data_IF_907066973481
#
_entry.id   IF_907066973481
#
_cell.length_a   1.000
_cell.length_b   1.000
_cell.length_c   1.000
_cell.angle_alpha   90.00
_cell.angle_beta   90.00
_cell.angle_gamma   90.00
#
_symmetry.space_group_name_H-M   'P 1'
#
loop_
_entity.id
_entity.type
_entity.pdbx_description
1 polymer ?
#
# COMPACT_ATOMS: atom_id res chain seq x y z
N UNK A 1 22.93 5.19 11.39
CA UNK A 1 22.02 4.19 10.32
C UNK A 1 22.04 5.03 9.41
N UNK A 2 22.85 4.80 7.98
CA UNK A 2 22.68 4.89 6.42
C UNK A 2 21.33 4.24 6.34
N UNK A 3 20.73 5.28 4.67
CA UNK A 3 19.79 4.67 4.50
C UNK A 3 19.81 3.58 4.02
N UNK A 4 20.35 2.82 3.24
CA UNK A 4 20.37 1.40 2.77
C UNK A 4 20.57 0.38 3.65
N UNK A 5 20.90 0.62 5.01
CA UNK A 5 20.68 -0.24 6.41
C UNK A 5 19.34 0.19 6.83
N UNK A 6 18.41 0.94 6.86
CA UNK A 6 17.44 1.77 7.32
C UNK A 6 16.40 0.95 6.11
N UNK A 7 16.85 1.15 5.02
CA UNK A 7 15.48 -0.05 4.01
C UNK A 7 15.75 -1.33 4.82
N UNK A 8 16.55 -2.26 4.33
CA UNK A 8 17.13 -3.24 4.64
C UNK A 8 16.33 -3.75 5.85
N UNK A 9 16.79 -3.16 6.87
CA UNK A 9 15.68 -3.14 8.62
C UNK A 9 14.45 -3.43 8.33
N UNK A 10 13.98 -2.53 7.86
CA UNK A 10 12.77 -1.88 7.07
C UNK A 10 11.87 -3.09 6.37
N UNK A 11 12.48 -3.69 5.51
CA UNK A 11 11.81 -4.61 4.67
C UNK A 11 12.02 -5.96 5.36
N UNK A 12 13.32 -6.39 6.34
CA UNK A 12 13.10 -7.30 6.80
C UNK A 12 11.88 -7.74 8.04
N UNK A 13 12.09 -6.67 8.83
CA UNK A 13 10.66 -6.47 9.94
C UNK A 13 9.21 -6.82 9.45
N UNK A 14 9.28 -6.12 7.96
CA UNK A 14 7.84 -6.22 6.87
C UNK A 14 7.83 -8.18 6.59
N UNK A 15 9.04 -8.05 6.28
CA UNK A 15 8.33 -9.92 5.80
C UNK A 15 8.74 -10.66 7.24
N UNK A 16 9.37 -10.41 8.30
CA UNK A 16 8.86 -10.93 9.47
C UNK A 16 7.59 -11.46 9.80
N UNK A 17 6.90 -10.16 9.99
CA UNK A 17 5.43 -9.92 10.14
C UNK A 17 4.33 -10.08 9.28
N UNK A 18 4.61 -10.44 7.93
CA UNK A 18 3.77 -10.80 7.02
C UNK A 18 2.89 -12.20 7.09
N UNK A 19 3.43 -13.07 7.60
CA UNK A 19 2.63 -14.10 8.09
C UNK A 19 1.59 -13.77 9.16
N UNK A 20 1.91 -13.35 10.08
CA UNK A 20 1.02 -13.14 11.03
C UNK A 20 -0.01 -11.92 10.43
N UNK A 21 -0.25 -10.92 9.80
CA UNK A 21 -0.63 -10.16 9.40
C UNK A 21 -1.13 -10.04 7.98
N UNK A 22 -0.89 -11.09 7.64
CA UNK A 22 -1.54 -10.67 5.80
C UNK A 22 -3.00 -11.46 5.78
N UNK A 23 -3.44 -10.96 5.00
CA UNK A 23 -5.09 -11.72 4.60
C UNK A 23 -4.67 -12.45 3.46
N UNK A 24 -5.01 -14.22 3.66
CA UNK A 24 -5.43 -14.83 2.57
C UNK A 24 -6.76 -14.99 2.21
N UNK A 25 -6.52 -15.12 0.83
CA UNK A 25 -7.86 -15.46 0.06
C UNK A 25 -7.69 -16.47 -0.87
N UNK A 26 -9.15 -17.29 -1.39
CA UNK A 26 -9.35 -18.22 -1.64
C UNK A 26 -8.27 -18.36 -2.81
N UNK A 27 -7.66 -19.56 -2.60
CA UNK A 27 -6.83 -20.11 -3.89
C UNK A 27 -5.31 -19.83 -2.82
N UNK A 28 -5.17 -19.33 -1.93
CA UNK A 28 -3.75 -19.07 -1.11
C UNK A 28 -3.37 -17.89 -0.98
N UNK A 29 -3.34 -17.22 -2.00
CA UNK A 29 -2.32 -15.95 -1.93
C UNK A 29 -2.94 -15.46 -0.99
N UNK A 30 -1.63 -14.15 -0.50
CA UNK A 30 -1.17 -13.35 0.13
C UNK A 30 -1.68 -12.00 0.36
N UNK A 31 -1.85 -11.39 0.84
CA UNK A 31 -2.40 -9.41 0.50
C UNK A 31 -2.03 -9.23 2.10
N UNK A 32 -0.78 -8.30 1.62
CA UNK A 32 -0.64 -7.16 2.57
C UNK A 32 -1.79 -6.05 3.29
N UNK A 33 -2.06 -5.53 4.15
CA UNK A 33 -2.90 -4.01 4.41
C UNK A 33 -1.87 -3.52 4.34
N UNK A 34 -2.96 -2.37 3.62
CA UNK A 34 -1.72 -0.63 3.30
C UNK A 34 -1.15 -0.29 4.97
N UNK A 35 -2.23 -0.56 5.81
CA UNK A 35 -1.80 -0.13 7.01
C UNK A 35 -0.85 -0.59 7.59
N UNK A 36 -0.70 -2.21 7.65
CA UNK A 36 0.64 -2.89 7.52
C UNK A 36 1.68 -2.53 7.01
N UNK A 37 1.44 -2.15 6.00
CA UNK A 37 3.10 -1.10 5.15
C UNK A 37 3.02 0.26 5.45
N UNK A 38 2.30 0.82 6.14
CA UNK A 38 2.32 2.31 6.28
C UNK A 38 3.20 1.86 8.09
N UNK A 39 2.70 1.24 8.98
CA UNK A 39 2.99 1.26 10.16
C UNK A 39 4.38 0.98 10.33
N UNK A 40 4.95 -0.03 9.74
CA UNK A 40 6.18 -0.95 9.26
C UNK A 40 7.18 0.33 9.06
N UNK A 41 6.71 0.68 7.81
CA UNK A 41 7.30 1.86 7.01
C UNK A 41 7.76 2.98 8.29
N UNK A 42 6.76 3.50 8.87
CA UNK A 42 6.61 4.62 9.74
C UNK A 42 8.10 4.35 10.61
N UNK A 43 8.15 2.96 11.47
CA UNK A 43 8.83 2.63 12.26
C UNK A 43 10.26 2.85 12.01
N UNK A 44 10.94 2.74 10.48
CA UNK A 44 11.89 3.02 10.46
C UNK A 44 12.29 4.23 9.72
N UNK A 45 11.12 4.92 9.13
CA UNK A 45 11.57 6.70 8.33
C UNK A 45 10.41 7.57 8.84
N UNK A 46 10.89 7.48 10.28
CA UNK A 46 10.06 8.56 10.84
C UNK A 46 9.88 10.07 10.66
N UNK A 47 11.42 9.86 9.86
CA UNK A 47 11.52 11.47 9.44
C UNK A 47 10.69 11.63 7.96
N UNK A 48 10.33 10.64 6.80
CA UNK A 48 10.14 11.00 5.88
C UNK A 48 8.77 11.29 5.67
N UNK A 49 8.90 12.46 4.50
CA UNK A 49 7.71 12.75 3.92
C UNK A 49 6.78 12.19 2.88
N UNK A 50 6.00 11.82 3.15
CA UNK A 50 4.54 10.89 2.36
C UNK A 50 4.07 11.68 1.86
N UNK A 51 3.70 12.43 0.85
CA UNK A 51 2.36 13.43 -0.01
C UNK A 51 2.04 12.48 -0.95
N UNK A 52 0.65 12.63 -0.99
CA UNK A 52 -0.27 12.39 -1.79
C UNK A 52 -1.11 13.63 -2.35
N UNK A 53 -1.20 13.39 -3.95
CA UNK A 53 -2.25 14.52 -4.43
C UNK A 53 -2.53 13.73 -5.25
N UNK A 54 -4.05 14.80 -5.17
CA UNK A 54 -4.63 14.52 -6.32
C UNK A 54 -4.17 15.19 -7.88
N UNK A 55 -3.98 13.95 -8.48
CA UNK A 55 -3.47 14.73 -9.80
C UNK A 55 -4.85 14.96 -11.39
N UNK A 56 -5.84 14.25 -11.23
CA UNK A 56 -7.05 14.41 -12.17
C UNK A 56 -7.92 14.00 -11.29
N UNK A 57 -8.88 14.69 -11.76
CA UNK A 57 -10.41 14.27 -11.54
C UNK A 57 -11.60 14.88 -12.83
N UNK A 58 -12.40 13.77 -13.43
CA UNK A 58 -13.33 13.73 -14.67
C UNK A 58 -14.73 13.11 -13.76
N UNK A 59 -15.54 13.30 -14.72
CA UNK A 59 -16.80 12.43 -14.93
C UNK A 59 -16.61 11.46 -14.48
N UNK A 60 -15.55 10.34 -14.59
CA UNK A 60 -15.53 9.02 -14.66
C UNK A 60 -14.26 8.52 -14.01
N UNK A 61 -13.34 9.06 -13.86
CA UNK A 61 -12.21 8.60 -12.97
C UNK A 61 -11.78 9.57 -12.53
N UNK A 62 -10.82 9.40 -11.17
CA UNK A 62 -10.03 10.00 -10.04
C UNK A 62 -8.57 9.61 -9.97
N UNK A 63 -7.31 10.33 -10.13
CA UNK A 63 -6.34 9.60 -10.01
C UNK A 63 -5.45 10.19 -8.79
N UNK A 64 -5.01 9.62 -7.98
CA UNK A 64 -4.21 10.31 -7.49
C UNK A 64 -2.29 9.48 -7.51
N UNK A 65 -1.56 10.19 -6.96
CA UNK A 65 -0.46 10.12 -6.99
C UNK A 65 0.29 10.41 -5.48
N UNK A 66 1.18 9.05 -5.48
CA UNK A 66 1.80 9.09 -4.07
C UNK A 66 3.70 9.33 -3.98
N UNK A 67 3.86 9.77 -2.92
CA UNK A 67 5.15 9.76 -3.57
C UNK A 67 5.65 10.14 -2.21
N UNK A 68 7.11 9.53 -1.53
CA UNK A 68 7.76 9.44 -0.26
C UNK A 68 9.25 10.21 -0.51
N UNK A 69 9.59 11.01 0.17
CA UNK A 69 11.01 11.92 -0.13
C UNK A 69 11.42 11.25 1.74
N UNK A 70 13.04 11.16 1.64
CA UNK A 70 13.95 10.85 2.60
C UNK A 70 14.85 11.79 2.08
N UNK A 71 15.59 12.93 2.95
CA UNK A 71 16.42 13.98 3.07
C UNK A 71 16.18 14.49 1.34
N UNK A 72 14.69 15.22 1.26
CA UNK A 72 14.34 15.73 0.18
C UNK A 72 14.68 14.93 -1.25
N UNK A 73 15.28 13.39 -1.23
CA UNK A 73 15.02 12.51 -2.02
C UNK A 73 13.92 12.26 -2.29
N UNK A 74 13.27 11.62 -3.87
CA UNK A 74 11.94 10.94 -3.89
C UNK A 74 12.65 9.19 -3.87
N UNK A 75 12.10 8.61 -3.24
CA UNK A 75 12.61 7.18 -2.52
C UNK A 75 11.87 6.40 -3.29
N UNK A 76 10.30 6.40 -3.48
CA UNK A 76 9.47 5.73 -4.23
C UNK A 76 7.97 6.84 -4.48
N UNK A 77 7.55 6.35 -5.28
CA UNK A 77 5.89 6.56 -5.89
C UNK A 77 5.15 6.00 -6.19
N UNK A 78 4.14 5.81 -6.22
CA UNK A 78 2.75 4.59 -6.31
C UNK A 78 1.41 6.21 -7.12
N UNK A 79 0.95 5.21 -8.30
CA UNK A 79 -0.10 5.71 -8.96
C UNK A 79 -1.21 4.95 -8.59
N UNK A 80 -2.64 5.65 -8.58
CA UNK A 80 -3.99 5.10 -8.50
C UNK A 80 -4.84 5.91 -9.79
N UNK A 81 -5.33 4.80 -10.23
CA UNK A 81 -6.84 5.38 -11.17
C UNK A 81 -8.15 4.53 -10.56
N UNK A 82 -8.96 5.64 -10.30
CA UNK A 82 -10.48 4.49 -9.97
C UNK A 82 -11.56 5.28 -10.70
N UNK A 83 -12.07 4.29 -10.64
CA UNK A 83 -13.50 4.43 -11.37
C UNK A 83 -14.66 4.91 -10.37
N UNK A 84 -14.91 6.34 -10.71
CA UNK A 84 -15.98 6.71 -9.49
C UNK A 84 -17.37 6.26 -9.72
N UNK A 85 -18.18 5.68 -10.48
CA UNK A 85 -19.23 4.76 -10.19
C UNK A 85 -19.54 3.80 -10.03
N UNK A 86 -17.83 2.86 -9.52
CA UNK A 86 -17.94 1.85 -8.90
C UNK A 86 -17.98 1.40 -7.59
N UNK A 87 -17.71 2.98 -6.86
CA UNK A 87 -17.16 3.17 -5.34
C UNK A 87 -17.94 3.54 -4.98
N UNK A 88 -18.33 3.85 -3.90
CA UNK A 88 -19.06 5.24 -3.08
C UNK A 88 -18.48 5.92 -2.26
N UNK A 89 -17.00 5.48 -2.47
CA UNK A 89 -15.81 6.04 -1.67
C UNK A 89 -14.39 6.02 -2.12
N UNK A 90 -14.60 6.47 -3.88
CA UNK A 90 -13.70 5.99 -4.84
C UNK A 90 -12.65 7.15 -4.23
N UNK A 91 -12.94 8.30 -3.73
CA UNK A 91 -11.56 9.57 -3.61
C UNK A 91 -10.48 8.57 -2.50
N UNK A 92 -11.37 8.49 -1.43
CA UNK A 92 -10.26 7.87 -0.31
C UNK A 92 -9.88 6.25 -1.20
N UNK A 93 -10.77 5.68 -1.33
CA UNK A 93 -10.27 4.50 -1.75
C UNK A 93 -8.71 4.74 -2.69
N UNK A 94 -8.96 5.59 -4.05
CA UNK A 94 -7.96 5.49 -4.68
C UNK A 94 -6.54 6.31 -3.52
N UNK A 95 -6.74 6.97 -2.67
CA UNK A 95 -5.23 7.84 -2.07
C UNK A 95 -5.10 6.61 -1.40
N UNK A 96 -6.07 5.52 -0.82
CA UNK A 96 -5.31 4.29 -0.40
C UNK A 96 -4.69 3.80 -1.05
N UNK A 97 -5.12 3.27 -2.41
CA UNK A 97 -4.09 2.39 -3.04
C UNK A 97 -3.07 3.06 -3.82
N UNK A 98 -3.10 4.21 -3.83
CA UNK A 98 -2.32 5.03 -4.40
C UNK A 98 -0.68 4.71 -3.50
N UNK A 99 -0.83 5.19 -1.87
CA UNK A 99 -0.03 4.89 -0.60
C UNK A 99 0.15 3.44 -0.41
N UNK A 100 -0.45 2.69 -0.80
CA UNK A 100 -0.21 0.94 -0.80
C UNK A 100 0.81 0.76 -2.21
N UNK A 101 0.97 1.41 -3.15
CA UNK A 101 1.62 0.76 -4.48
C UNK A 101 2.90 1.87 -4.25
N UNK A 102 2.68 2.42 -3.50
CA UNK A 102 4.02 3.35 -3.19
C UNK A 102 4.76 2.73 -2.08
N UNK A 103 4.17 2.26 -1.33
CA UNK A 103 5.02 1.27 -0.08
C UNK A 103 5.40 0.34 -0.89
N UNK A 104 4.77 -0.50 -1.70
CA UNK A 104 5.37 -1.56 -2.36
C UNK A 104 6.54 -1.63 -3.21
N UNK A 105 5.96 -0.44 -4.09
CA UNK A 105 7.47 -0.07 -4.91
C UNK A 105 8.74 0.56 -4.20
N UNK A 106 8.55 0.66 -2.91
CA UNK A 106 9.29 0.59 -1.86
C UNK A 106 9.98 -0.28 -1.43
N UNK A 107 9.40 -1.53 -1.50
CA UNK A 107 9.85 -3.29 -1.16
C UNK A 107 8.52 -3.49 0.04
N UNK A 108 7.82 -3.12 0.07
CA UNK A 108 7.06 -3.81 0.94
C UNK A 108 5.62 -4.68 0.63
N UNK A 109 6.06 -5.38 -0.30
CA UNK A 109 4.75 -6.45 -0.89
C UNK A 109 4.69 -7.39 -0.40
N UNK A 110 5.19 -8.37 0.09
CA UNK A 110 5.15 -9.36 0.78
C UNK A 110 5.39 -10.62 -0.42
N UNK A 111 4.15 -11.40 -0.34
CA UNK A 111 3.63 -12.50 -1.92
C UNK A 111 2.95 -11.25 -3.00
N UNK A 112 2.54 -10.75 -2.75
CA UNK A 112 1.93 -9.76 -3.24
C UNK A 112 1.89 -8.51 -3.54
N UNK A 113 2.40 -7.89 -5.00
CA UNK A 113 2.23 -6.41 -5.30
C UNK A 113 0.89 -5.45 -4.65
N UNK A 114 -0.30 -6.16 -4.85
CA UNK A 114 -1.72 -5.72 -4.69
C UNK A 114 -1.91 -5.51 -3.25
N UNK A 115 -2.27 -5.07 -2.27
CA UNK A 115 -2.47 -4.97 -1.31
C UNK A 115 -3.95 -5.59 -1.15
N UNK A 116 -4.77 -5.77 0.03
CA UNK A 116 -5.96 -6.94 0.58
C UNK A 116 -6.82 -5.75 -0.32
N UNK A 117 -6.75 -4.09 -0.30
CA UNK A 117 -7.63 -3.12 -0.25
C UNK A 117 -7.70 -2.94 -1.57
N UNK A 118 -7.00 -3.92 -2.71
CA UNK A 118 -7.31 -3.64 -4.28
C UNK A 118 -8.09 -4.82 -4.51
N UNK A 119 -8.07 -5.61 -3.29
CA UNK A 119 -8.74 -6.95 -3.86
C UNK A 119 -10.33 -7.20 -3.67
N UNK A 120 -10.58 -6.63 -2.46
CA UNK A 120 -11.91 -6.63 -1.73
C UNK A 120 -12.89 -6.92 -2.79
N UNK A 121 -13.01 -5.87 -3.86
CA UNK A 121 -14.24 -5.81 -4.78
C UNK A 121 -13.99 -6.71 -6.06
N UNK A 122 -12.62 -7.37 -6.18
CA UNK A 122 -12.14 -7.93 -7.15
C UNK A 122 -13.29 -9.44 -7.22
N UNK A 123 -14.03 -9.31 -8.57
CA UNK A 123 -15.49 -10.83 -8.18
C UNK A 123 -14.62 -12.05 -7.57
N UNK A 124 -15.48 -12.67 -7.20
CA UNK A 124 -15.30 -13.99 -6.65
C UNK A 124 -13.59 -14.20 -5.75
N UNK A 125 -13.33 -13.32 -5.14
CA UNK A 125 -12.55 -13.28 -4.30
C UNK A 125 -13.17 -13.33 -2.89
N UNK A 126 -12.54 -14.35 -2.00
CA UNK A 126 -13.20 -14.53 -0.36
C UNK A 126 -11.98 -14.66 0.49
N UNK A 127 -11.95 -14.09 1.50
CA UNK A 127 -11.29 -14.02 2.57
C UNK A 127 -11.19 -15.13 2.76
N UNK A 128 -10.06 -16.02 3.45
CA UNK A 128 -10.52 -17.28 4.18
C UNK A 128 -9.28 -16.57 5.63
N UNK A 129 -8.88 -16.04 5.74
CA UNK A 129 -8.23 -15.36 6.94
C UNK A 129 -8.53 -13.92 7.41
N UNK A 130 -9.54 -14.05 8.52
CA UNK A 130 -10.30 -12.82 8.94
C UNK A 130 -8.82 -11.87 8.86
N UNK A 131 -9.37 -10.51 9.07
CA UNK A 131 -8.26 -9.56 9.26
C UNK A 131 -8.35 -9.30 10.66
N UNK A 132 -6.67 -9.80 10.98
CA UNK A 132 -6.37 -9.27 12.74
C UNK A 132 -6.23 -8.09 13.27
N UNK A 133 -6.59 -7.47 13.88
CA UNK A 133 -6.57 -5.94 14.50
C UNK A 133 -5.45 -5.97 15.76
#
# INVERSE_FOLDING_TARGET
MDYNQRHKNCIDQFKKEFEETAITVSGGANYAKVADRQRIFREHFPDAQVLTDLKSIDDTHVVFKTLIKVNDKIISSGWSRTVLKSKAKAIEFGETVSLGRCLANFGLTGDEYASIEEMIDVPNIKIEKPVVK
#
